data_IF_694224300242
#
_entry.id   IF_694224300242
#
_cell.length_a   1.000
_cell.length_b   1.000
_cell.length_c   1.000
_cell.angle_alpha   90.00
_cell.angle_beta   90.00
_cell.angle_gamma   90.00
#
_symmetry.space_group_name_H-M   'P 1'
#
loop_
_entity.id
_entity.type
_entity.pdbx_description
1 polymer ?
#
# COMPACT_ATOMS: atom_id res chain seq x y z
N UNK A 1 -2.19 19.22 44.36
CA UNK A 1 -2.41 18.09 44.96
C UNK A 1 -2.35 16.93 44.62
N UNK A 2 -0.64 16.55 44.86
CA UNK A 2 0.37 15.64 44.16
C UNK A 2 -0.43 14.55 44.88
N UNK A 3 -0.65 13.71 44.28
CA UNK A 3 -0.89 12.18 44.50
C UNK A 3 0.31 11.17 45.17
N UNK A 4 0.99 10.90 46.09
CA UNK A 4 1.60 9.77 46.23
C UNK A 4 2.12 8.77 45.28
N UNK A 5 3.27 8.46 45.27
CA UNK A 5 3.86 7.05 44.59
C UNK A 5 3.43 6.20 45.69
N UNK A 6 2.39 4.73 44.62
CA UNK A 6 2.56 3.94 45.27
C UNK A 6 3.75 2.94 46.23
N UNK A 7 3.73 3.12 47.42
CA UNK A 7 4.78 2.31 48.71
C UNK A 7 4.67 0.68 48.12
N UNK A 8 5.31 -0.28 47.08
CA UNK A 8 4.88 -1.36 47.55
C UNK A 8 6.62 -1.77 47.71
N UNK A 9 6.99 -1.36 48.98
CA UNK A 9 8.27 -2.88 49.16
C UNK A 9 7.54 -3.75 50.17
N UNK A 10 8.01 -4.75 49.61
CA UNK A 10 7.71 -6.10 50.49
C UNK A 10 9.05 -6.10 51.55
N UNK A 11 8.70 -5.56 52.68
CA UNK A 11 9.79 -5.90 54.13
C UNK A 11 10.10 -6.97 53.87
N UNK A 12 11.25 -7.64 53.95
CA UNK A 12 11.81 -8.37 53.96
C UNK A 12 13.16 -8.13 55.05
N UNK A 13 12.84 -8.28 56.75
CA UNK A 13 14.06 -7.76 57.45
C UNK A 13 14.66 -9.54 57.75
N UNK A 14 16.05 -9.67 57.37
CA UNK A 14 16.68 -10.31 58.64
C UNK A 14 17.63 -11.24 57.59
N UNK A 15 18.84 -10.81 57.22
CA UNK A 15 19.89 -11.30 57.44
C UNK A 15 20.99 -10.59 56.71
N UNK A 16 22.08 -9.73 57.73
CA UNK A 16 23.01 -8.78 57.35
C UNK A 16 24.09 -9.55 56.63
N UNK A 17 23.82 -9.67 55.07
CA UNK A 17 24.66 -9.41 54.09
C UNK A 17 24.51 -8.12 53.71
N UNK A 18 25.67 -7.52 54.35
CA UNK A 18 25.70 -5.77 53.12
C UNK A 18 26.11 -6.15 51.97
N UNK A 19 25.47 -6.24 51.31
CA UNK A 19 24.91 -6.11 49.38
C UNK A 19 25.61 -5.05 49.39
N UNK A 20 26.85 -4.88 48.74
CA UNK A 20 27.48 -3.55 48.34
C UNK A 20 26.66 -2.83 47.38
N UNK A 21 25.99 -1.71 47.76
CA UNK A 21 25.32 -1.37 46.78
C UNK A 21 25.64 -0.38 45.73
N UNK A 22 24.72 -1.14 44.69
CA UNK A 22 25.53 -0.70 43.76
C UNK A 22 26.13 1.20 43.61
N UNK A 23 27.43 0.77 42.58
CA UNK A 23 28.00 2.10 42.19
C UNK A 23 27.75 2.47 40.88
N UNK A 24 27.77 3.65 40.65
CA UNK A 24 27.35 4.02 39.23
C UNK A 24 28.30 3.54 38.14
N UNK A 25 29.56 2.61 38.60
CA UNK A 25 30.39 2.35 37.60
C UNK A 25 29.35 0.45 37.63
N UNK A 26 29.02 0.15 38.69
CA UNK A 26 28.42 -0.83 38.38
C UNK A 26 26.52 -1.10 37.21
N UNK A 27 26.75 0.03 37.56
CA UNK A 27 25.35 0.65 36.76
C UNK A 27 25.52 0.78 35.47
N UNK A 28 26.45 1.03 34.56
CA UNK A 28 27.36 1.31 33.43
C UNK A 28 27.50 -0.14 32.86
N UNK A 29 28.30 -0.94 33.75
CA UNK A 29 28.57 -2.13 33.27
C UNK A 29 27.89 -3.24 33.43
N UNK A 30 26.64 -3.31 33.78
CA UNK A 30 25.39 -3.83 33.62
C UNK A 30 24.01 -3.26 32.13
N UNK A 31 24.25 -1.74 32.29
CA UNK A 31 23.94 -1.35 30.87
C UNK A 31 24.90 -2.02 29.56
N UNK A 32 26.24 -1.91 29.80
CA UNK A 32 26.79 -2.07 28.50
C UNK A 32 26.80 -3.87 28.46
N UNK A 33 26.37 -4.55 29.33
CA UNK A 33 26.35 -6.31 29.19
C UNK A 33 24.92 -6.48 28.82
N UNK A 34 23.81 -5.32 28.10
CA UNK A 34 22.51 -5.92 27.75
C UNK A 34 21.83 -5.99 29.41
N UNK A 35 22.08 -6.58 30.40
CA UNK A 35 21.29 -6.06 31.12
C UNK A 35 19.86 -5.07 32.22
N UNK A 36 19.18 -4.71 30.50
CA UNK A 36 18.75 -3.24 30.70
C UNK A 36 17.98 -3.22 32.18
N UNK A 37 17.28 -4.29 32.66
CA UNK A 37 16.56 -4.27 33.65
C UNK A 37 17.25 -3.83 35.10
N UNK A 38 18.51 -5.20 35.08
CA UNK A 38 18.84 -4.75 36.77
C UNK A 38 19.93 -3.61 36.56
N UNK A 39 20.01 -3.13 35.51
CA UNK A 39 20.97 -1.28 35.68
C UNK A 39 19.69 -0.34 35.62
N UNK A 40 18.71 -0.94 35.08
CA UNK A 40 17.52 0.37 35.80
C UNK A 40 17.72 0.47 37.27
N UNK A 41 17.31 -0.60 37.57
CA UNK A 41 17.42 -0.61 39.23
C UNK A 41 18.48 -0.07 39.84
N UNK A 42 19.86 -0.43 39.52
CA UNK A 42 21.05 -0.01 39.94
C UNK A 42 21.51 1.69 39.63
N UNK A 43 20.65 2.47 38.86
CA UNK A 43 20.92 3.66 38.51
C UNK A 43 19.67 4.32 39.31
N UNK A 44 18.46 3.27 39.34
CA UNK A 44 17.49 4.13 40.43
C UNK A 44 18.15 4.41 42.45
N UNK A 45 19.20 3.01 42.48
CA UNK A 45 19.75 3.23 43.66
C UNK A 45 20.74 4.14 43.46
N UNK A 46 21.62 4.62 42.89
CA UNK A 46 22.39 6.00 42.51
C UNK A 46 21.82 6.74 42.37
N UNK A 47 20.40 7.20 41.91
CA UNK A 47 19.62 8.49 42.00
C UNK A 47 19.39 8.59 43.69
N UNK A 48 18.52 7.50 44.21
CA UNK A 48 18.20 7.63 45.65
C UNK A 48 19.31 8.46 46.71
N UNK A 49 20.66 8.43 46.12
CA UNK A 49 21.39 8.83 46.79
C UNK A 49 22.09 10.02 46.55
N UNK A 50 22.31 10.54 45.24
CA UNK A 50 22.55 11.22 44.72
C UNK A 50 21.87 11.76 43.27
N UNK A 51 20.60 12.55 43.69
CA UNK A 51 19.64 12.76 42.45
C UNK A 51 20.25 13.54 41.78
N UNK A 52 20.83 14.55 42.28
CA UNK A 52 21.69 15.31 41.49
C UNK A 52 23.10 14.52 40.25
N UNK A 53 22.81 13.59 39.82
CA UNK A 53 23.82 12.94 39.24
C UNK A 53 23.35 12.68 37.71
N UNK A 54 23.87 13.81 36.71
CA UNK A 54 23.38 13.55 35.60
C UNK A 54 23.57 12.05 34.81
N UNK A 55 24.71 11.28 34.91
CA UNK A 55 24.73 10.11 33.94
C UNK A 55 23.86 9.17 35.02
N UNK A 56 23.53 9.50 36.13
CA UNK A 56 22.52 8.62 36.49
C UNK A 56 21.43 8.29 35.96
N UNK A 57 20.94 9.44 35.88
CA UNK A 57 19.32 10.23 34.94
C UNK A 57 19.76 9.98 33.37
N UNK A 58 20.46 10.23 32.74
CA UNK A 58 20.98 9.38 31.39
C UNK A 58 20.87 7.76 31.77
N UNK A 59 21.53 7.36 32.43
CA UNK A 59 21.35 5.95 32.41
C UNK A 59 20.34 4.92 32.52
N UNK A 60 19.83 5.35 33.20
CA UNK A 60 18.20 5.21 33.93
C UNK A 60 17.12 5.39 32.57
N UNK A 61 17.31 6.55 32.28
CA UNK A 61 16.55 6.85 31.14
C UNK A 61 16.88 5.64 30.02
N UNK A 62 17.71 5.77 29.38
CA UNK A 62 18.58 4.16 28.02
C UNK A 62 18.55 3.02 28.78
N UNK A 63 18.68 2.54 29.98
CA UNK A 63 18.25 1.32 30.14
C UNK A 63 16.57 0.88 30.05
N UNK A 64 15.94 1.55 30.55
CA UNK A 64 14.52 1.67 30.70
C UNK A 64 13.90 1.62 28.95
N UNK A 65 14.39 2.45 28.42
CA UNK A 65 14.29 2.46 26.43
C UNK A 65 14.52 1.49 26.13
N UNK A 66 16.01 0.84 26.79
CA UNK A 66 16.45 -0.54 25.72
C UNK A 66 15.44 -1.67 26.44
N UNK A 67 14.90 -1.68 27.61
CA UNK A 67 14.11 -2.53 28.30
C UNK A 67 12.96 -2.84 27.10
N UNK A 68 12.54 -1.42 26.73
CA UNK A 68 11.52 -1.45 25.63
C UNK A 68 10.55 -1.16 27.02
N UNK A 69 10.62 -0.84 28.29
CA UNK A 69 9.84 -0.15 29.20
C UNK A 69 9.33 1.69 28.97
N UNK A 70 8.71 1.97 27.84
CA UNK A 70 9.43 3.24 27.55
C UNK A 70 8.08 4.41 28.21
N UNK A 71 7.23 3.74 29.38
CA UNK A 71 6.20 5.16 29.77
C UNK A 71 7.37 5.52 30.73
N UNK A 72 8.34 4.46 31.66
CA UNK A 72 9.06 4.84 32.41
C UNK A 72 10.44 5.56 32.16
N UNK A 73 10.83 5.21 30.33
CA UNK A 73 12.05 5.90 30.38
C UNK A 73 11.45 6.91 29.97
N UNK A 74 10.07 7.30 29.12
CA UNK A 74 9.53 8.99 29.28
C UNK A 74 9.76 9.63 30.45
N UNK A 75 9.15 9.23 31.69
CA UNK A 75 9.26 9.77 33.01
C UNK A 75 10.52 10.10 33.62
N UNK A 76 11.58 8.80 33.26
CA UNK A 76 12.97 9.30 33.62
C UNK A 76 13.66 10.62 32.94
N UNK A 77 13.31 10.27 31.42
CA UNK A 77 14.15 11.59 30.68
C UNK A 77 12.86 12.54 30.89
N UNK A 78 12.31 12.98 31.19
CA UNK A 78 11.82 14.08 32.08
C UNK A 78 12.10 14.46 32.98
N UNK A 79 12.30 13.53 34.33
CA UNK A 79 12.98 14.09 35.71
C UNK A 79 14.33 14.79 35.06
N UNK A 80 15.09 13.82 34.54
CA UNK A 80 16.57 14.66 33.64
C UNK A 80 16.22 16.17 32.91
N UNK A 81 15.68 16.19 32.43
CA UNK A 81 15.35 17.62 31.48
C UNK A 81 14.44 18.57 32.75
N UNK A 82 14.10 17.97 33.74
CA UNK A 82 13.72 19.08 35.11
C UNK A 82 15.02 19.53 35.79
N UNK A 83 15.84 18.41 35.94
CA UNK A 83 16.88 18.39 36.48
C UNK A 83 17.91 19.63 36.14
N UNK A 84 17.99 19.21 34.65
CA UNK A 84 19.18 19.57 33.80
C UNK A 84 18.83 19.87 32.68
N UNK A 85 17.85 20.65 32.38
CA UNK A 85 17.24 21.67 31.15
C UNK A 85 17.96 22.01 30.17
N UNK A 86 19.53 22.24 29.90
CA UNK A 86 20.15 23.15 29.30
C UNK A 86 21.26 21.51 28.77
N UNK A 87 20.38 20.33 28.87
CA UNK A 87 21.40 19.11 28.65
C UNK A 87 20.52 18.75 27.54
N UNK A 88 21.29 19.12 26.33
CA UNK A 88 20.70 18.25 25.32
C UNK A 88 20.38 16.46 25.01
N UNK A 89 20.50 15.94 25.79
CA UNK A 89 21.04 14.63 25.66
C UNK A 89 19.33 13.95 26.19
N UNK A 90 19.00 14.85 27.39
CA UNK A 90 17.63 14.70 27.94
C UNK A 90 16.21 14.85 26.95
N UNK A 91 16.72 15.88 26.25
CA UNK A 91 15.65 16.49 25.14
C UNK A 91 15.71 15.27 24.22
N UNK A 92 17.00 14.96 23.47
CA UNK A 92 17.10 14.75 22.27
C UNK A 92 16.84 12.88 22.54
N UNK A 93 16.94 12.29 24.26
CA UNK A 93 16.32 10.74 24.25
C UNK A 93 15.13 10.90 24.38
N UNK A 94 13.94 12.18 24.99
CA UNK A 94 12.86 12.02 25.27
C UNK A 94 12.09 12.23 23.65
N UNK A 95 12.80 12.88 22.73
CA UNK A 95 12.18 12.64 21.46
C UNK A 95 12.22 11.40 20.82
N UNK A 96 13.12 10.43 21.18
CA UNK A 96 13.32 9.66 20.24
C UNK A 96 12.38 8.01 21.33
N UNK A 97 11.72 8.14 22.60
CA UNK A 97 10.80 8.09 23.49
C UNK A 97 9.68 8.43 22.62
N UNK A 98 9.34 9.18 22.52
CA UNK A 98 8.05 9.74 22.36
C UNK A 98 7.57 9.57 20.80
N UNK A 99 8.64 9.00 19.60
CA UNK A 99 8.69 8.42 18.71
C UNK A 99 8.11 7.11 18.87
N UNK A 100 8.89 6.50 19.89
CA UNK A 100 8.73 4.83 19.79
C UNK A 100 7.03 4.43 20.56
N UNK A 101 6.25 5.71 21.26
CA UNK A 101 5.07 6.10 21.85
C UNK A 101 4.20 6.26 20.46
N UNK A 102 4.39 6.48 19.64
CA UNK A 102 3.88 6.93 18.49
C UNK A 102 2.90 8.34 18.80
N UNK A 103 4.00 9.17 19.29
CA UNK A 103 3.68 10.44 19.86
C UNK A 103 4.70 11.63 18.97
N UNK A 104 4.52 11.74 17.90
CA UNK A 104 5.27 12.73 16.95
C UNK A 104 5.52 13.81 17.23
N UNK A 105 3.96 15.21 17.73
CA UNK A 105 4.03 16.13 18.01
C UNK A 105 4.92 16.28 19.34
N UNK A 106 5.34 15.95 20.41
CA UNK A 106 6.10 15.88 21.35
C UNK A 106 7.66 15.67 21.17
N UNK A 107 7.49 14.63 20.14
CA UNK A 107 8.80 13.96 19.96
C UNK A 107 9.86 15.54 19.03
N UNK A 108 8.77 15.71 17.81
CA UNK A 108 9.18 17.29 17.42
C UNK A 108 9.62 18.13 18.11
N UNK A 109 8.73 18.57 19.34
CA UNK A 109 9.57 19.65 20.32
C UNK A 109 10.17 19.49 21.42
N UNK A 110 10.49 17.78 21.49
CA UNK A 110 12.05 17.61 22.45
C UNK A 110 13.18 17.51 21.78
N UNK A 111 12.84 17.66 20.32
CA UNK A 111 14.24 17.38 19.46
C UNK A 111 14.09 18.18 19.04
N UNK A 112 13.64 19.32 18.56
CA UNK A 112 13.96 21.00 18.26
C UNK A 112 14.32 21.71 19.84
N UNK A 113 14.35 21.42 21.05
CA UNK A 113 14.62 21.84 22.38
C UNK A 113 15.81 21.13 21.97
N UNK A 114 16.46 20.00 21.81
CA UNK A 114 17.84 19.26 21.83
C UNK A 114 18.44 20.19 20.89
N UNK A 115 17.89 20.53 19.17
CA UNK A 115 18.66 20.90 18.19
C UNK A 115 18.77 22.38 18.47
N UNK A 116 18.53 23.29 19.37
CA UNK A 116 18.48 24.38 19.64
C UNK A 116 19.98 24.52 21.17
N UNK A 117 19.73 23.33 21.49
CA UNK A 117 20.56 23.50 22.65
C UNK A 117 21.89 22.81 22.22
N UNK A 118 22.15 22.09 21.07
CA UNK A 118 23.55 21.18 20.64
C UNK A 118 22.67 21.32 18.86
N UNK A 119 23.18 22.34 17.60
CA UNK A 119 22.98 21.86 16.96
C UNK A 119 23.66 20.80 15.79
N UNK A 120 22.74 19.49 16.46
CA UNK A 120 24.24 18.35 15.85
C UNK A 120 22.77 17.53 14.33
N UNK A 121 23.57 16.66 13.72
CA UNK A 121 22.88 16.41 12.61
C UNK A 121 21.67 15.43 13.24
N UNK A 122 22.17 14.65 13.95
CA UNK A 122 20.72 14.03 14.36
C UNK A 122 19.51 14.69 14.97
N UNK A 123 19.76 15.59 15.95
CA UNK A 123 18.70 16.44 16.58
C UNK A 123 17.79 17.08 15.20
N UNK A 124 18.68 17.38 14.28
CA UNK A 124 18.08 18.44 12.92
C UNK A 124 16.99 16.79 12.28
N UNK A 125 17.84 15.66 12.03
CA UNK A 125 17.07 14.91 11.66
C UNK A 125 15.64 13.86 12.44
N UNK A 126 16.55 14.22 13.89
CA UNK A 126 15.38 13.50 14.84
C UNK A 126 13.90 14.53 14.10
N UNK A 127 13.99 15.78 14.62
CA UNK A 127 12.88 16.92 14.23
C UNK A 127 12.28 16.92 13.13
N UNK A 128 13.29 16.66 11.88
CA UNK A 128 12.03 16.60 10.73
C UNK A 128 11.71 15.31 10.82
N UNK A 129 12.13 14.33 11.10
CA UNK A 129 11.35 13.04 11.26
C UNK A 129 10.28 12.65 12.06
N UNK A 130 10.40 13.62 13.43
CA UNK A 130 9.10 13.66 14.00
C UNK A 130 7.95 14.16 12.87
N UNK A 131 8.45 15.70 12.84
CA UNK A 131 7.67 16.37 12.03
C UNK A 131 6.91 15.41 10.36
N UNK A 132 7.93 14.85 10.58
CA UNK A 132 7.20 14.07 8.84
C UNK A 132 6.25 13.10 9.33
N UNK A 133 6.33 12.62 10.67
CA UNK A 133 5.41 11.89 10.84
C UNK A 133 4.37 12.06 11.70
N UNK A 134 3.93 13.24 11.89
CA UNK A 134 3.08 14.31 12.40
C UNK A 134 2.05 14.90 11.12
N UNK A 135 2.91 14.56 9.92
CA UNK A 135 2.13 14.92 8.80
C UNK A 135 2.11 16.94 8.45
N UNK A 136 3.81 17.13 9.06
CA UNK A 136 4.04 18.14 8.99
C UNK A 136 5.36 18.49 8.45
N UNK A 137 4.85 18.40 6.75
CA UNK A 137 5.82 18.24 6.12
C UNK A 137 6.60 19.35 5.48
N UNK A 138 6.25 20.61 5.30
CA UNK A 138 7.08 21.65 5.35
C UNK A 138 7.69 22.13 6.27
N UNK A 139 7.18 22.07 7.52
CA UNK A 139 8.20 22.81 8.73
C UNK A 139 9.32 21.66 9.00
N UNK A 140 8.84 20.01 8.65
CA UNK A 140 9.78 19.39 8.53
C UNK A 140 11.07 19.84 7.08
N UNK A 141 10.42 20.07 6.29
CA UNK A 141 11.44 20.65 5.31
C UNK A 141 12.11 21.83 6.19
N UNK A 142 11.85 23.04 6.61
CA UNK A 142 12.11 24.03 7.42
C UNK A 142 12.88 24.00 8.52
N UNK A 143 13.03 22.70 9.02
CA UNK A 143 13.72 22.10 10.46
C UNK A 143 14.83 21.75 9.72
N UNK A 144 15.19 20.97 8.46
CA UNK A 144 16.07 20.60 7.94
C UNK A 144 17.49 21.76 7.20
N UNK A 145 16.33 22.66 6.77
CA UNK A 145 17.70 23.64 5.95
C UNK A 145 18.56 24.60 7.22
N UNK A 146 17.09 25.11 8.29
CA UNK A 146 17.51 25.75 9.49
C UNK A 146 19.38 24.80 10.23
N UNK A 147 18.98 23.93 9.82
CA UNK A 147 20.20 22.84 10.36
C UNK A 147 21.26 23.03 9.18
N UNK A 148 20.71 22.83 8.19
CA UNK A 148 22.14 22.91 6.83
C UNK A 148 22.93 23.65 6.67
N UNK A 149 24.25 23.08 6.92
CA UNK A 149 25.75 23.59 6.66
C UNK A 149 26.11 22.82 5.82
N UNK A 150 27.21 23.38 5.09
CA UNK A 150 28.37 22.74 3.84
C UNK A 150 29.46 21.23 4.64
N UNK A 151 29.07 20.97 5.62
CA UNK A 151 29.48 19.80 6.47
C UNK A 151 28.58 18.84 6.43
N UNK A 152 27.46 19.01 6.32
CA UNK A 152 26.24 17.76 6.54
C UNK A 152 26.71 17.16 5.49
N UNK A 153 25.81 15.36 5.95
CA UNK A 153 26.25 14.47 4.70
C UNK A 153 25.54 14.45 4.04
N UNK A 154 25.76 13.46 3.36
CA UNK A 154 24.93 12.90 2.20
C UNK A 154 23.52 12.60 2.49
N UNK A 155 23.51 11.82 4.06
CA UNK A 155 22.15 11.11 4.39
C UNK A 155 20.96 12.28 4.81
N UNK A 156 21.52 13.87 5.42
CA UNK A 156 21.35 14.66 5.59
C UNK A 156 20.54 15.62 4.47
N UNK A 157 20.94 15.35 3.42
CA UNK A 157 20.98 16.09 1.87
C UNK A 157 19.82 15.77 1.55
N UNK A 158 19.52 14.40 1.61
CA UNK A 158 18.63 13.67 1.29
C UNK A 158 17.65 13.72 2.11
N UNK A 159 18.01 13.62 2.96
CA UNK A 159 16.54 13.87 4.18
C UNK A 159 16.17 15.39 3.77
N UNK A 160 16.61 16.32 3.34
CA UNK A 160 16.25 17.78 3.21
C UNK A 160 15.88 17.27 2.20
N UNK A 161 15.86 16.82 1.15
CA UNK A 161 15.65 17.01 -0.37
C UNK A 161 14.28 15.97 -0.43
N UNK A 162 14.44 14.62 0.58
CA UNK A 162 12.66 14.39 0.70
C UNK A 162 11.76 15.21 1.54
N UNK A 163 12.28 15.68 2.31
CA UNK A 163 10.89 16.77 3.24
C UNK A 163 10.66 18.00 2.10
N UNK A 164 11.46 18.37 1.41
CA UNK A 164 11.45 19.65 0.46
C UNK A 164 10.29 18.50 -0.89
N UNK A 165 10.49 17.61 -1.21
CA UNK A 165 9.66 17.00 -2.08
C UNK A 165 8.32 16.91 -1.59
N UNK A 166 7.75 16.11 -0.27
CA UNK A 166 6.97 15.52 0.42
C UNK A 166 6.03 17.00 0.90
N UNK A 167 6.74 18.50 0.64
CA UNK A 167 6.23 19.54 0.95
C UNK A 167 5.66 20.34 -0.25
N UNK A 168 5.63 19.25 -1.26
CA UNK A 168 5.57 19.92 -2.63
C UNK A 168 6.55 20.76 -3.55
N UNK A 169 7.56 21.37 -2.74
CA UNK A 169 8.17 22.25 -2.99
C UNK A 169 9.76 21.90 -3.93
N UNK A 170 9.11 21.16 -5.03
CA UNK A 170 10.31 20.71 -5.68
C UNK A 170 11.22 21.70 -6.53
N UNK A 171 10.92 22.21 -6.59
CA UNK A 171 11.93 23.84 -7.60
C UNK A 171 13.02 23.35 -6.40
N UNK A 172 12.99 23.69 -4.90
CA UNK A 172 14.01 23.40 -3.86
C UNK A 172 14.51 22.25 -3.77
N UNK A 173 13.85 20.92 -4.04
CA UNK A 173 15.06 19.80 -3.92
C UNK A 173 15.86 19.17 -5.07
N UNK A 174 15.50 19.95 -6.00
CA UNK A 174 16.19 19.75 -7.00
C UNK A 174 17.50 20.13 -7.03
N UNK A 175 18.18 21.52 -6.94
CA UNK A 175 19.67 22.03 -6.57
C UNK A 175 20.18 21.30 -5.34
N UNK A 176 19.32 20.70 -4.17
CA UNK A 176 20.20 19.99 -3.08
C UNK A 176 20.16 19.01 -3.52
N UNK A 177 19.31 18.51 -4.75
CA UNK A 177 19.85 16.46 -5.01
C UNK A 177 20.88 16.56 -6.08
N UNK A 178 21.02 17.72 -6.88
CA UNK A 178 22.49 18.31 -7.50
C UNK A 178 23.50 18.30 -6.44
N UNK A 179 23.82 19.61 -5.57
CA UNK A 179 24.23 19.23 -4.52
C UNK A 179 24.83 18.02 -3.80
N UNK A 180 23.81 16.73 -3.42
CA UNK A 180 24.32 15.87 -2.98
C UNK A 180 24.97 14.83 -3.94
N UNK A 181 24.68 14.70 -5.02
CA UNK A 181 24.79 13.74 -6.35
C UNK A 181 26.28 14.42 -6.80
N UNK A 182 26.69 15.50 -6.41
CA UNK A 182 28.31 15.86 -7.03
C UNK A 182 29.42 15.35 -5.62
N UNK A 183 28.99 15.43 -4.41
CA UNK A 183 29.80 14.73 -3.42
C UNK A 183 29.27 13.41 -3.57
N UNK A 184 28.38 12.64 -3.80
CA UNK A 184 28.15 10.94 -3.41
C UNK A 184 27.69 10.68 -5.07
N UNK A 185 27.98 10.69 -5.84
CA UNK A 185 27.31 10.25 -6.87
C UNK A 185 26.79 8.69 -7.06
N UNK A 186 27.33 8.49 -6.43
CA UNK A 186 26.77 6.81 -5.68
C UNK A 186 25.32 6.45 -5.19
N UNK A 187 24.64 7.98 -4.85
CA UNK A 187 23.67 7.88 -4.06
C UNK A 187 22.42 7.45 -4.77
N UNK A 188 22.05 5.98 -5.04
CA UNK A 188 21.23 6.00 -6.07
C UNK A 188 19.78 6.43 -5.30
N UNK A 189 19.08 6.79 -4.23
CA UNK A 189 18.46 7.44 -3.67
C UNK A 189 17.84 8.38 -4.14
N UNK A 190 18.79 9.50 -4.50
CA UNK A 190 18.82 10.57 -5.05
C UNK A 190 19.14 10.72 -6.30
N UNK A 191 19.57 10.32 -7.18
CA UNK A 191 18.97 9.74 -8.66
C UNK A 191 17.41 9.53 -8.48
N UNK A 192 16.72 8.46 -7.95
CA UNK A 192 15.32 8.07 -8.16
C UNK A 192 14.84 9.33 -7.86
N UNK A 193 15.03 9.53 -6.65
CA UNK A 193 14.41 11.21 -6.33
C UNK A 193 13.94 12.02 -7.51
N UNK A 194 15.10 12.74 -8.11
CA UNK A 194 15.37 13.32 -8.86
C UNK A 194 14.58 13.48 -9.95
N UNK A 195 15.15 11.76 -10.41
CA UNK A 195 13.85 11.65 -11.95
C UNK A 195 12.51 11.51 -11.46
N UNK A 196 11.95 11.13 -10.20
CA UNK A 196 10.76 11.02 -9.86
C UNK A 196 10.24 12.46 -10.40
N UNK A 197 11.03 13.75 -9.27
CA UNK A 197 10.70 14.71 -10.08
C UNK A 197 10.44 15.35 -10.68
N UNK A 198 11.52 15.34 -11.75
CA UNK A 198 11.63 15.75 -13.01
C UNK A 198 10.34 14.67 -13.83
N UNK A 199 10.21 13.64 -14.09
CA UNK A 199 9.03 12.96 -14.32
C UNK A 199 7.67 14.19 -14.11
N UNK A 200 7.45 14.17 -12.91
CA UNK A 200 6.12 14.82 -12.30
C UNK A 200 6.09 16.53 -12.85
N UNK A 201 6.85 17.19 -13.09
CA UNK A 201 7.18 18.01 -13.85
C UNK A 201 7.42 18.16 -15.56
N UNK A 202 6.86 17.11 -15.61
CA UNK A 202 6.89 16.55 -17.49
C UNK A 202 7.89 16.40 -17.70
N UNK A 203 9.31 16.47 -17.24
CA UNK A 203 10.68 16.83 -18.28
C UNK A 203 11.06 15.15 -18.09
N UNK A 204 10.28 14.23 -18.23
CA UNK A 204 10.21 12.56 -18.53
C UNK A 204 12.03 12.56 -19.34
N UNK A 205 12.06 13.02 -20.72
CA UNK A 205 13.50 13.27 -20.84
C UNK A 205 14.13 13.40 -20.31
N UNK A 206 14.80 14.62 -19.51
CA UNK A 206 15.64 15.00 -18.26
C UNK A 206 15.14 13.67 -17.48
N UNK A 207 14.65 13.59 -16.84
CA UNK A 207 14.62 12.24 -15.72
C UNK A 207 15.18 11.23 -16.36
N UNK A 208 14.63 10.20 -17.53
CA UNK A 208 15.57 9.22 -18.37
C UNK A 208 17.30 9.55 -18.55
N UNK A 209 17.73 10.65 -18.65
CA UNK A 209 19.02 11.29 -18.84
C UNK A 209 19.67 11.05 -17.16
N UNK A 210 19.31 11.35 -16.29
CA UNK A 210 19.65 11.55 -15.20
C UNK A 210 19.74 10.14 -15.05
N UNK A 211 18.60 9.57 -14.78
CA UNK A 211 18.40 7.62 -14.62
C UNK A 211 20.25 7.22 -15.16
N UNK A 212 19.90 7.35 -16.23
CA UNK A 212 21.32 6.62 -17.27
C UNK A 212 22.34 7.31 -16.75
N UNK A 213 22.57 8.53 -16.12
CA UNK A 213 23.94 9.02 -15.17
C UNK A 213 24.10 8.21 -14.03
N UNK A 214 23.08 8.10 -13.52
CA UNK A 214 23.26 7.08 -12.43
C UNK A 214 23.62 5.67 -12.51
N UNK A 215 22.78 5.05 -13.39
CA UNK A 215 23.23 3.39 -13.82
C UNK A 215 24.54 3.10 -14.25
N UNK A 216 24.86 4.61 -14.49
CA UNK A 216 26.98 3.94 -14.93
C UNK A 216 27.42 3.99 -13.86
N UNK A 217 26.91 4.47 -12.25
CA UNK A 217 27.94 5.02 -11.52
C UNK A 217 27.38 3.79 -10.06
N UNK A 218 25.77 2.82 -10.52
CA UNK A 218 25.96 2.05 -9.43
C UNK A 218 25.46 0.48 -10.07
N UNK A 219 26.05 -0.39 -8.39
CA UNK A 219 25.78 -1.43 -8.91
C UNK A 219 24.81 -2.07 -8.06
N UNK A 220 24.39 -3.93 -8.26
CA UNK A 220 24.05 -4.37 -7.38
C UNK A 220 22.46 -3.80 -7.28
N UNK A 221 21.92 -3.87 -6.09
CA UNK A 221 20.29 -3.42 -5.62
C UNK A 221 20.31 -2.22 -6.01
N UNK A 222 21.43 -1.23 -5.86
CA UNK A 222 21.28 0.25 -6.27
C UNK A 222 21.15 0.25 -7.59
N UNK A 223 21.99 -0.61 -8.27
CA UNK A 223 21.00 -0.34 -10.08
C UNK A 223 19.68 -1.25 -10.36
N UNK A 224 19.42 -2.03 -9.53
CA UNK A 224 18.22 -2.43 -9.67
C UNK A 224 16.85 -1.29 -9.32
N UNK A 225 17.04 -0.51 -8.29
CA UNK A 225 15.93 0.45 -8.06
C UNK A 225 16.19 1.61 -9.25
N UNK A 226 17.18 2.08 -9.62
CA UNK A 226 17.26 2.80 -10.75
C UNK A 226 16.69 2.10 -12.41
N UNK A 227 16.36 0.83 -12.14
CA UNK A 227 16.25 0.44 -13.70
C UNK A 227 14.42 0.46 -13.81
N UNK A 228 14.31 -0.21 -12.30
CA UNK A 228 12.68 -0.08 -12.02
C UNK A 228 12.14 1.20 -12.17
N UNK A 229 13.09 2.27 -11.72
CA UNK A 229 12.60 3.75 -12.11
C UNK A 229 12.47 3.94 -13.55
N UNK A 230 13.17 3.99 -14.33
CA UNK A 230 13.54 3.93 -15.93
C UNK A 230 12.26 3.30 -16.31
N UNK A 231 12.33 2.10 -16.10
CA UNK A 231 11.55 1.23 -16.61
C UNK A 231 10.25 1.49 -16.59
N UNK A 232 9.66 2.06 -15.40
CA UNK A 232 8.26 2.87 -15.29
C UNK A 232 7.98 4.19 -15.92
N UNK A 233 9.35 4.90 -16.34
CA UNK A 233 8.94 6.02 -17.47
C UNK A 233 9.03 5.94 -18.98
N UNK A 234 9.56 4.71 -19.01
CA UNK A 234 10.01 3.97 -20.69
C UNK A 234 8.54 3.31 -21.62
N UNK A 235 8.90 3.37 -22.82
CA UNK A 235 7.65 2.83 -23.55
C UNK A 235 7.99 1.58 -23.29
N UNK A 236 9.05 0.95 -23.63
CA UNK A 236 8.93 -0.51 -23.49
C UNK A 236 10.03 -1.05 -21.99
N UNK A 237 8.87 -0.75 -20.57
CA UNK A 237 9.50 -1.23 -19.62
C UNK A 237 10.15 -2.97 -19.55
N UNK A 238 9.07 -3.77 -20.63
CA UNK A 238 10.04 -5.17 -19.95
C UNK A 238 11.70 -5.58 -19.91
N UNK A 239 12.41 -5.05 -20.93
CA UNK A 239 13.92 -5.71 -20.37
C UNK A 239 14.59 -4.73 -19.49
N UNK A 240 14.11 -3.80 -19.20
CA UNK A 240 14.50 -3.00 -17.58
C UNK A 240 14.07 -3.62 -16.82
N UNK A 241 13.26 -4.29 -16.22
CA UNK A 241 11.88 -5.14 -15.47
C UNK A 241 12.91 -6.50 -14.73
N UNK A 242 13.19 -6.85 -16.23
CA UNK A 242 13.52 -8.18 -16.03
C UNK A 242 15.06 -8.43 -15.80
N UNK A 243 16.44 -7.33 -15.93
CA UNK A 243 17.58 -7.09 -15.75
C UNK A 243 17.16 -6.25 -14.26
N UNK A 244 16.17 -5.77 -13.61
CA UNK A 244 16.17 -5.05 -12.13
C UNK A 244 15.61 -6.70 -11.24
N UNK A 245 14.93 -6.95 -11.72
CA UNK A 245 14.89 -8.41 -11.27
C UNK A 245 15.67 -9.66 -10.87
N UNK A 246 16.61 -9.61 -11.83
CA UNK A 246 18.12 -10.82 -12.08
C UNK A 246 18.80 -9.86 -11.18
N UNK A 247 19.06 -8.47 -10.87
CA UNK A 247 19.87 -7.91 -10.33
C UNK A 247 19.03 -7.85 -8.37
N UNK A 248 18.48 -7.78 -8.17
CA UNK A 248 17.66 -7.67 -6.79
C UNK A 248 16.30 -8.64 -6.60
N UNK A 249 16.20 -9.98 -6.84
CA UNK A 249 14.69 -10.95 -6.92
C UNK A 249 14.10 -10.88 -5.81
N UNK A 250 14.60 -9.66 -4.63
CA UNK A 250 13.73 -9.20 -3.29
C UNK A 250 12.82 -7.85 -4.30
N UNK A 251 13.20 -7.54 -5.45
CA UNK A 251 12.64 -6.03 -5.98
C UNK A 251 11.09 -6.79 -6.40
N UNK A 252 10.13 -6.74 -5.48
CA UNK A 252 8.69 -7.40 -5.39
C UNK A 252 7.86 -6.64 -6.55
N UNK A 253 7.99 -5.20 -6.85
CA UNK A 253 7.79 -4.48 -7.64
C UNK A 253 8.64 -4.73 -9.16
N UNK A 254 9.23 -4.99 -9.91
CA UNK A 254 9.78 -5.15 -10.61
C UNK A 254 9.19 -6.65 -11.22
N UNK A 255 9.51 -7.76 -10.01
CA UNK A 255 8.18 -9.04 -10.28
C UNK A 255 6.68 -8.79 -10.64
N UNK A 256 6.26 -7.93 -10.12
CA UNK A 256 4.64 -7.64 -10.02
C UNK A 256 4.68 -7.12 -11.74
N UNK A 257 5.36 -5.77 -11.54
CA UNK A 257 4.76 -5.41 -13.34
C UNK A 257 5.24 -6.66 -14.12
N UNK A 258 6.28 -7.58 -14.03
CA UNK A 258 6.40 -8.22 -15.10
C UNK A 258 5.28 -9.55 -14.67
N UNK A 259 5.42 -9.78 -13.96
CA UNK A 259 3.53 -10.52 -13.73
C UNK A 259 2.25 -10.08 -14.61
N UNK A 260 1.70 -9.07 -14.14
CA UNK A 260 1.12 -8.04 -14.93
C UNK A 260 1.23 -8.03 -16.39
N UNK A 261 2.21 -7.94 -17.17
CA UNK A 261 2.77 -7.51 -18.33
C UNK A 261 2.38 -9.09 -19.40
N UNK A 262 2.50 -10.21 -18.27
CA UNK A 262 2.05 -11.18 -18.44
C UNK A 262 0.56 -11.79 -19.03
N UNK A 263 -0.15 -11.25 -17.87
CA UNK A 263 -1.35 -11.15 -18.07
C UNK A 263 -1.89 -10.52 -18.96
N UNK A 264 -1.40 -9.36 -19.21
CA UNK A 264 -1.86 -8.63 -20.37
C UNK A 264 -2.12 -9.05 -21.95
N UNK A 265 -0.57 -9.52 -21.63
CA UNK A 265 -0.07 -10.90 -22.99
C UNK A 265 -1.17 -11.91 -23.12
N UNK A 266 -1.65 -12.27 -22.22
CA UNK A 266 -3.20 -13.73 -22.19
C UNK A 266 -1.88 -15.01 -21.94
N UNK A 267 -1.27 -14.71 -20.97
CA UNK A 267 -0.14 -15.52 -20.19
C UNK A 267 -0.09 -15.91 -19.07
N UNK A 268 -1.34 -16.35 -18.46
CA UNK A 268 -1.43 -16.17 -16.91
C UNK A 268 -0.66 -17.10 -16.49
N UNK A 269 -0.45 -18.37 -16.57
CA UNK A 269 0.96 -19.03 -16.27
C UNK A 269 2.01 -18.33 -16.21
N UNK A 270 2.75 -18.07 -16.75
CA UNK A 270 3.93 -17.10 -17.06
C UNK A 270 3.90 -15.83 -15.86
N UNK A 271 2.71 -15.25 -16.26
CA UNK A 271 2.73 -14.34 -14.96
C UNK A 271 2.60 -14.86 -13.52
N UNK A 272 2.20 -16.07 -12.95
CA UNK A 272 2.66 -16.77 -11.51
C UNK A 272 3.97 -17.31 -11.58
N UNK A 273 4.62 -17.00 -12.30
CA UNK A 273 5.71 -17.38 -12.04
C UNK A 273 6.65 -15.86 -11.34
N UNK A 274 6.22 -14.63 -11.64
CA UNK A 274 6.37 -13.80 -11.58
C UNK A 274 5.98 -13.58 -10.07
N UNK A 275 4.16 -13.04 -10.21
CA UNK A 275 3.56 -13.01 -9.14
C UNK A 275 3.60 -13.80 -8.38
N UNK A 276 4.10 -15.00 -7.75
CA UNK A 276 3.69 -15.58 -6.66
C UNK A 276 5.24 -15.16 -5.38
N UNK A 277 6.35 -15.11 -6.25
CA UNK A 277 7.11 -14.64 -5.81
C UNK A 277 7.52 -13.26 -5.05
N UNK A 278 6.97 -12.10 -6.02
CA UNK A 278 6.25 -11.08 -5.72
C UNK A 278 5.26 -10.95 -4.09
N UNK A 279 4.67 -11.40 -4.25
CA UNK A 279 3.69 -11.90 -2.81
C UNK A 279 4.15 -12.59 -2.16
N UNK A 280 5.07 -13.56 -2.11
CA UNK A 280 6.10 -13.76 -0.63
C UNK A 280 6.51 -12.69 -0.20
N UNK A 281 7.70 -11.76 -1.03
CA UNK A 281 8.22 -10.71 -0.05
C UNK A 281 7.79 -9.71 0.13
N UNK A 282 6.39 -9.55 -0.81
CA UNK A 282 5.48 -8.62 -0.12
C UNK A 282 4.08 -8.86 -0.40
N UNK A 283 3.15 -9.03 0.52
CA UNK A 283 1.74 -9.21 0.13
C UNK A 283 0.70 -8.26 -0.05
N UNK A 284 1.19 -7.57 -0.99
CA UNK A 284 0.37 -6.48 -0.93
C UNK A 284 -0.46 -6.59 -1.65
N UNK A 285 -1.94 -5.97 -1.49
CA UNK A 285 -3.27 -5.87 -2.19
C UNK A 285 -3.39 -6.14 -3.61
N UNK A 286 -2.49 -5.29 -4.16
CA UNK A 286 -2.35 -5.25 -5.85
C UNK A 286 -1.75 -6.80 -6.21
N UNK A 287 -1.04 -7.18 -5.47
CA UNK A 287 0.12 -7.99 -6.24
C UNK A 287 -1.39 -9.70 -6.11
N UNK A 288 -1.78 -9.36 -5.00
CA UNK A 288 -3.29 -10.33 -4.62
C UNK A 288 -4.14 -10.66 -5.76
N UNK A 289 -4.58 -9.11 -5.95
CA UNK A 289 -5.66 -9.25 -7.33
C UNK A 289 -4.93 -9.81 -8.13
N UNK A 290 -3.95 -8.80 -8.81
CA UNK A 290 -3.05 -9.65 -9.91
C UNK A 290 -3.35 -11.53 -10.02
N UNK A 291 -2.96 -12.23 -8.56
CA UNK A 291 -2.95 -13.60 -8.73
C UNK A 291 -4.49 -14.06 -8.92
N UNK A 292 -5.41 -13.39 -8.25
CA UNK A 292 -6.60 -13.53 -8.71
C UNK A 292 -7.28 -13.76 -9.52
N UNK A 293 -6.67 -13.00 -10.34
CA UNK A 293 -7.36 -12.47 -12.13
C UNK A 293 -6.30 -13.91 -13.08
N UNK A 294 -4.98 -14.07 -12.54
CA UNK A 294 -4.37 -14.98 -12.85
C UNK A 294 -4.93 -16.31 -12.86
N UNK A 295 -5.40 -17.05 -11.61
CA UNK A 295 -5.87 -17.75 -10.88
C UNK A 295 -7.25 -18.47 -11.78
N UNK A 296 -8.16 -17.09 -11.72
CA UNK A 296 -9.57 -16.94 -12.72
C UNK A 296 -9.38 -16.81 -13.86
N UNK A 297 -8.09 -17.24 -14.97
CA UNK A 297 -8.23 -17.33 -16.03
C UNK A 297 -7.84 -18.92 -16.41
N UNK A 298 -6.90 -19.24 -15.24
CA UNK A 298 -6.36 -20.78 -15.13
C UNK A 298 -7.83 -21.79 -15.20
N UNK A 299 -9.09 -20.90 -14.59
CA UNK A 299 -10.04 -21.92 -13.75
C UNK A 299 -9.42 -22.56 -12.62
N UNK A 300 -8.65 -22.14 -12.47
CA UNK A 300 -8.19 -22.37 -10.43
C UNK A 300 -9.18 -21.31 -9.92
N UNK A 301 -10.47 -21.71 -9.52
CA UNK A 301 -11.20 -20.91 -8.43
C UNK A 301 -11.11 -20.71 -7.34
N UNK A 302 -10.52 -21.69 -6.64
CA UNK A 302 -10.33 -21.96 -5.26
C UNK A 302 -8.79 -20.78 -4.91
N UNK A 303 -7.90 -20.78 -5.88
CA UNK A 303 -7.23 -20.12 -5.24
C UNK A 303 -6.95 -18.41 -5.78
N UNK A 304 -8.19 -18.53 -7.02
CA UNK A 304 -8.53 -17.03 -7.44
C UNK A 304 -9.55 -16.91 -6.15
N UNK A 305 -10.28 -17.22 -5.61
CA UNK A 305 -11.14 -16.70 -4.37
C UNK A 305 -10.57 -16.54 -2.93
N UNK A 306 -9.15 -17.52 -3.15
CA UNK A 306 -8.07 -16.63 -1.82
C UNK A 306 -7.33 -15.98 -1.97
N UNK A 307 -7.07 -15.42 -3.24
CA UNK A 307 -6.30 -14.44 -3.77
C UNK A 307 -7.19 -12.87 -3.73
N UNK A 308 -8.12 -13.12 -4.32
CA UNK A 308 -9.23 -12.10 -4.28
C UNK A 308 -9.81 -11.31 -2.78
N UNK A 309 -10.20 -12.64 -2.00
CA UNK A 309 -10.19 -12.07 -0.55
C UNK A 309 -8.77 -11.26 0.10
N UNK A 310 -7.62 -11.94 -0.06
CA UNK A 310 -6.53 -11.03 0.65
C UNK A 310 -6.19 -9.89 -0.14
N UNK A 311 -6.76 -9.64 -1.89
CA UNK A 311 -7.07 -8.24 -2.06
C UNK A 311 -7.89 -7.73 -1.27
N UNK A 312 -8.72 -7.97 -0.25
CA UNK A 312 -9.60 -6.79 0.15
C UNK A 312 -10.74 -6.51 -0.83
N UNK A 313 -11.09 -5.00 -0.69
CA UNK A 313 -12.68 -4.31 -1.35
C UNK A 313 -11.86 -4.67 -2.84
N UNK A 314 -10.91 -4.30 -3.15
CA UNK A 314 -10.50 -4.18 -4.81
C UNK A 314 -10.75 -5.53 -5.60
N UNK A 315 -10.44 -6.69 -4.51
CA UNK A 315 -10.98 -8.13 -5.31
C UNK A 315 -12.21 -8.36 -5.58
N UNK A 316 -13.30 -8.19 -4.59
CA UNK A 316 -14.74 -8.23 -4.14
C UNK A 316 -15.11 -8.82 -5.55
N UNK A 317 -14.97 -8.30 -6.91
CA UNK A 317 -16.22 -8.36 -8.03
C UNK A 317 -15.18 -10.27 -8.47
N UNK A 318 -13.53 -10.26 -8.27
CA UNK A 318 -12.95 -11.49 -8.67
C UNK A 318 -13.56 -12.75 -7.93
N UNK A 319 -13.93 -12.08 -6.84
CA UNK A 319 -14.01 -13.21 -5.57
C UNK A 319 -15.49 -13.47 -5.88
N UNK A 320 -16.02 -12.92 -6.25
CA UNK A 320 -17.86 -13.23 -6.48
C UNK A 320 -18.01 -14.40 -7.91
N UNK A 321 -16.90 -13.48 -8.88
CA UNK A 321 -16.93 -14.43 -9.65
C UNK A 321 -16.50 -15.69 -9.91
N UNK A 322 -15.17 -15.61 -9.03
CA UNK A 322 -14.53 -17.12 -8.27
C UNK A 322 -15.57 -17.63 -7.39
N UNK A 323 -16.43 -17.45 -7.02
CA UNK A 323 -17.43 -18.00 -5.96
C UNK A 323 -19.12 -18.59 -7.04
N UNK A 324 -19.50 -17.68 -8.12
CA UNK A 324 -19.83 -18.07 -8.59
C UNK A 324 -19.91 -19.25 -9.60
N UNK A 325 -18.39 -19.84 -9.84
CA UNK A 325 -17.92 -20.58 -10.63
C UNK A 325 -17.32 -21.70 -9.53
N UNK A 326 -17.83 -21.95 -8.26
CA UNK A 326 -17.46 -22.40 -7.16
C UNK A 326 -18.83 -23.13 -7.03
N UNK A 327 -20.27 -22.41 -7.38
CA UNK A 327 -21.90 -22.83 -7.46
C UNK A 327 -22.10 -21.97 -6.41
N UNK A 328 -21.22 -21.44 -5.54
CA UNK A 328 -22.00 -20.43 -4.25
C UNK A 328 -22.30 -19.09 -4.91
N UNK A 329 -23.39 -19.28 -5.74
CA UNK A 329 -24.35 -18.38 -6.29
C UNK A 329 -24.70 -17.12 -5.22
N UNK A 330 -25.23 -17.60 -4.04
CA UNK A 330 -25.67 -16.79 -3.04
C UNK A 330 -24.61 -15.99 -2.54
N UNK A 331 -23.61 -16.53 -1.67
CA UNK A 331 -22.37 -16.02 -2.00
C UNK A 331 -21.88 -14.51 -2.85
N UNK A 332 -21.81 -15.28 -4.01
CA UNK A 332 -21.49 -14.36 -5.09
C UNK A 332 -22.87 -12.70 -5.17
N UNK A 333 -23.87 -13.18 -4.81
CA UNK A 333 -24.84 -11.65 -4.88
C UNK A 333 -24.30 -11.10 -3.74
N UNK A 334 -24.09 -11.51 -2.52
CA UNK A 334 -23.75 -10.73 -1.55
C UNK A 334 -22.17 -9.55 -1.57
N UNK A 335 -21.52 -10.82 -2.48
CA UNK A 335 -20.28 -9.94 -2.22
C UNK A 335 -20.26 -8.83 -3.40
N UNK A 336 -21.25 -8.79 -4.28
CA UNK A 336 -21.46 -7.74 -5.00
C UNK A 336 -22.48 -6.41 -4.54
N UNK A 337 -22.98 -7.05 -3.56
CA UNK A 337 -23.72 -5.51 -2.71
C UNK A 337 -22.64 -4.56 -2.03
N UNK A 338 -23.59 -3.47 -2.50
CA UNK A 338 -22.28 -2.06 -3.07
C UNK A 338 -21.46 -1.88 -3.92
N UNK A 339 -21.10 -2.87 -4.90
CA UNK A 339 -19.89 -2.61 -5.67
C UNK A 339 -21.01 -2.12 -6.98
N UNK A 340 -21.07 -1.15 -7.51
CA UNK A 340 -21.45 -0.35 -8.04
C UNK A 340 -21.23 0.12 -10.01
N UNK A 341 -19.80 -0.73 -9.97
CA UNK A 341 -19.30 -1.07 -11.23
C UNK A 341 -20.30 -1.13 -11.78
N UNK A 342 -20.38 -1.20 -13.41
CA UNK A 342 -21.12 -1.24 -14.54
C UNK A 342 -21.04 -3.25 -14.68
N UNK A 343 -19.95 -3.49 -14.49
CA UNK A 343 -19.22 -5.18 -14.96
C UNK A 343 -19.81 -5.94 -13.76
N UNK A 344 -20.17 -5.41 -12.69
CA UNK A 344 -20.43 -6.03 -11.29
C UNK A 344 -21.99 -5.90 -11.04
N UNK A 345 -22.44 -5.30 -11.92
CA UNK A 345 -23.84 -5.22 -12.00
C UNK A 345 -24.20 -6.02 -12.84
N UNK A 346 -24.03 -5.99 -14.33
CA UNK A 346 -24.27 -6.98 -15.10
C UNK A 346 -24.14 -8.27 -14.98
N UNK A 347 -23.06 -8.53 -14.12
CA UNK A 347 -23.10 -9.94 -13.75
C UNK A 347 -23.84 -10.59 -12.45
N UNK A 348 -23.96 -9.21 -11.49
CA UNK A 348 -25.07 -9.93 -10.74
C UNK A 348 -26.50 -9.71 -11.40
N UNK A 349 -27.14 -9.65 -12.20
CA UNK A 349 -27.88 -9.55 -13.03
C UNK A 349 -28.00 -11.16 -13.43
N UNK A 350 -27.01 -11.47 -14.31
CA UNK A 350 -26.42 -12.79 -15.12
C UNK A 350 -26.85 -14.07 -13.60
N UNK A 351 -26.33 -13.74 -12.53
CA UNK A 351 -25.97 -14.33 -11.44
C UNK A 351 -27.70 -14.49 -11.18
N UNK A 352 -28.44 -13.76 -10.70
CA UNK A 352 -29.94 -13.33 -10.71
C UNK A 352 -31.04 -14.36 -11.34
N UNK A 353 -30.58 -14.34 -12.93
CA UNK A 353 -31.35 -14.51 -13.75
C UNK A 353 -31.73 -16.44 -13.81
N UNK A 354 -29.53 -17.01 -13.62
CA UNK A 354 -29.81 -18.60 -13.32
C UNK A 354 -29.88 -18.53 -12.11
N UNK A 355 -30.64 -18.07 -11.25
CA UNK A 355 -31.35 -18.31 -10.04
C UNK A 355 -32.77 -17.98 -10.34
N UNK A 356 -33.08 -18.13 -11.22
CA UNK A 356 -34.57 -17.84 -11.77
C UNK A 356 -34.99 -16.36 -11.01
N UNK A 357 -34.68 -15.17 -10.37
CA UNK A 357 -34.91 -14.13 -9.70
C UNK A 357 -35.20 -13.15 -11.18
N UNK A 358 -36.28 -13.07 -12.40
CA UNK A 358 -36.05 -12.65 -13.09
C UNK A 358 -36.18 -10.79 -12.74
N UNK A 359 -37.24 -10.76 -11.77
CA UNK A 359 -37.96 -9.30 -11.42
C UNK A 359 -36.28 -8.55 -10.68
N UNK A 360 -36.04 -9.22 -9.49
CA UNK A 360 -34.69 -8.49 -9.12
C UNK A 360 -33.47 -8.17 -9.86
N UNK A 361 -33.41 -9.43 -11.41
CA UNK A 361 -32.45 -9.38 -11.82
C UNK A 361 -32.89 -7.80 -13.32
N UNK A 362 -33.93 -7.42 -13.93
CA UNK A 362 -34.94 -6.67 -13.58
C UNK A 362 -34.43 -5.36 -14.07
N UNK A 363 -34.86 -5.25 -12.38
CA UNK A 363 -34.06 -4.28 -11.35
C UNK A 363 -33.06 -3.53 -11.47
N UNK A 364 -31.86 -4.53 -10.94
CA UNK A 364 -31.07 -3.90 -11.27
C UNK A 364 -30.17 -3.85 -12.40
N UNK A 365 -30.26 -4.41 -13.56
CA UNK A 365 -30.24 -4.21 -14.96
C UNK A 365 -30.85 -2.74 -15.98
N UNK A 366 -31.83 -2.58 -15.18
CA UNK A 366 -32.78 -1.52 -15.84
C UNK A 366 -31.85 -0.29 -15.54
N UNK A 367 -31.30 -0.27 -14.19
CA UNK A 367 -30.47 1.00 -13.33
C UNK A 367 -29.19 1.23 -13.77
N UNK A 368 -28.74 0.14 -14.39
CA UNK A 368 -27.15 -0.05 -15.02
C UNK A 368 -27.72 -0.06 -16.44
N UNK A 369 -28.43 -0.14 -16.96
CA UNK A 369 -28.20 -0.10 -17.98
C UNK A 369 -29.23 1.61 -19.03
N UNK A 370 -29.84 2.41 -18.01
CA UNK A 370 -29.78 3.64 -18.13
C UNK A 370 -29.07 4.53 -17.66
N UNK A 371 -27.82 4.24 -16.54
CA UNK A 371 -26.62 4.87 -16.62
C UNK A 371 -25.45 4.97 -17.34
N UNK A 372 -25.98 3.81 -18.21
CA UNK A 372 -24.64 3.64 -19.73
C UNK A 372 -25.71 2.47 -20.28
N UNK A 373 -25.99 2.72 -21.82
CA UNK A 373 -26.11 2.26 -22.79
C UNK A 373 -25.20 0.67 -23.54
N UNK A 374 -24.66 -0.02 -22.18
CA UNK A 374 -23.38 -1.07 -22.47
C UNK A 374 -24.48 -2.27 -23.26
N UNK A 375 -23.72 -2.56 -24.57
CA UNK A 375 -24.87 -3.85 -25.72
C UNK A 375 -24.86 -4.92 -24.24
N UNK A 376 -23.84 -5.52 -23.45
CA UNK A 376 -23.56 -6.51 -22.89
C UNK A 376 -24.86 -6.23 -21.65
N UNK A 377 -24.83 -5.35 -20.72
CA UNK A 377 -26.23 -5.31 -20.01
C UNK A 377 -27.46 -5.22 -20.39
N UNK A 378 -27.38 -4.66 -21.84
CA UNK A 378 -28.79 -4.65 -22.56
C UNK A 378 -29.12 -5.93 -23.09
N UNK A 379 -28.41 -7.17 -23.52
CA UNK A 379 -28.70 -8.22 -23.46
C UNK A 379 -29.58 -8.92 -22.31
N UNK A 380 -28.82 -8.92 -21.20
CA UNK A 380 -29.28 -9.55 -19.83
C UNK A 380 -30.25 -8.88 -19.26
N UNK A 381 -30.50 -7.48 -19.85
CA UNK A 381 -31.90 -6.93 -19.64
C UNK A 381 -32.89 -7.75 -20.32
N UNK A 382 -32.52 -7.68 -21.55
CA UNK A 382 -33.72 -8.60 -22.76
C UNK A 382 -33.96 -10.17 -22.07
N UNK A 383 -32.76 -10.63 -21.43
CA UNK A 383 -32.87 -11.67 -20.97
C UNK A 383 -34.10 -11.74 -19.95
N UNK A 384 -34.11 -10.82 -19.23
CA UNK A 384 -35.27 -10.58 -18.03
C UNK A 384 -36.30 -10.45 -18.35
N UNK A 385 -36.49 -9.32 -19.59
CA UNK A 385 -37.75 -9.18 -19.87
C UNK A 385 -38.58 -9.99 -20.09
N UNK A 386 -37.47 -11.20 -21.20
CA UNK A 386 -38.49 -12.16 -21.67
C UNK A 386 -38.31 -13.40 -20.69
N UNK A 387 -37.81 -13.56 -19.34
CA UNK A 387 -37.92 -14.37 -18.44
C UNK A 387 -39.31 -14.41 -17.68
N UNK A 388 -39.24 -13.18 -17.75
CA UNK A 388 -41.14 -12.53 -17.30
C UNK A 388 -42.71 -12.39 -17.94
N UNK A 389 -42.07 -12.75 -19.23
CA UNK A 389 -42.90 -12.86 -20.63
C UNK A 389 -43.12 -11.57 -20.56
N UNK A 390 -42.44 -10.22 -21.05
CA UNK A 390 -42.39 -9.00 -21.22
C UNK A 390 -41.65 -8.59 -22.58
N UNK A 391 -42.77 -9.49 -23.52
CA UNK A 391 -41.87 -9.94 -25.05
C UNK A 391 -41.65 -8.33 -25.51
N UNK A 392 -42.33 -7.59 -25.44
CA UNK A 392 -42.25 -6.07 -26.73
C UNK A 392 -41.67 -5.34 -25.95
N UNK A 393 -40.91 -5.25 -24.61
CA UNK A 393 -40.33 -4.57 -24.03
C UNK A 393 -39.07 -4.94 -24.29
N UNK A 394 -38.80 -6.49 -23.72
CA UNK A 394 -37.84 -7.27 -24.77
C UNK A 394 -37.08 -6.74 -26.12
N UNK A 395 -38.19 -6.48 -26.91
CA UNK A 395 -38.28 -6.63 -28.57
C UNK A 395 -37.30 -5.31 -28.68
N UNK A 396 -38.19 -4.15 -27.80
CA UNK A 396 -37.89 -2.98 -28.05
C UNK A 396 -36.32 -2.58 -27.66
N UNK A 397 -35.48 -3.52 -26.34
CA UNK A 397 -34.51 -3.14 -26.13
C UNK A 397 -33.22 -3.67 -26.64
N UNK A 398 -33.68 -4.81 -27.60
CA UNK A 398 -32.59 -5.68 -27.93
C UNK A 398 -32.90 -4.58 -29.57
N UNK A 399 -33.48 -4.88 -30.24
CA UNK A 399 -33.59 -3.50 -31.35
C UNK A 399 -32.62 -2.69 -31.37
N UNK A 400 -33.13 -1.92 -29.91
CA UNK A 400 -31.85 -0.84 -29.97
C UNK A 400 -30.47 -1.17 -29.65
N UNK A 401 -30.30 -2.13 -28.86
CA UNK A 401 -28.80 -2.91 -28.94
C UNK A 401 -28.23 -3.10 -30.27
N UNK A 402 -28.60 -3.46 -31.06
CA UNK A 402 -28.60 -4.73 -32.11
C UNK A 402 -28.54 -3.19 -33.44
N UNK A 403 -28.64 -2.16 -33.10
CA UNK A 403 -28.43 -0.75 -33.83
C UNK A 403 -27.05 -0.29 -33.45
N UNK A 404 -26.43 -1.02 -32.27
CA UNK A 404 -25.33 -0.09 -31.75
C UNK A 404 -23.89 -1.42 -32.22
N UNK A 405 -24.62 -2.72 -32.10
CA UNK A 405 -23.80 -3.64 -31.86
C UNK A 405 -24.13 -4.96 -32.99
N UNK A 406 -24.64 -4.77 -33.77
CA UNK A 406 -25.09 -5.88 -34.92
C UNK A 406 -25.17 -7.15 -35.51
N UNK A 407 -23.13 -7.29 -34.35
CA UNK A 407 -22.81 -8.64 -34.46
C UNK A 407 -22.92 -9.33 -32.98
N UNK A 408 -23.73 -8.56 -32.45
CA UNK A 408 -24.16 -9.78 -30.82
C UNK A 408 -24.84 -11.10 -31.02
N UNK A 409 -24.59 -12.15 -31.14
CA UNK A 409 -25.46 -13.14 -31.35
C UNK A 409 -26.46 -13.20 -30.40
N UNK A 410 -25.82 -12.91 -29.16
CA UNK A 410 -26.66 -13.25 -27.93
C UNK A 410 -28.45 -12.41 -27.84
N UNK A 411 -27.88 -10.84 -28.28
CA UNK A 411 -29.17 -10.05 -28.63
C UNK A 411 -30.17 -10.92 -29.85
N UNK A 412 -29.29 -11.24 -31.19
CA UNK A 412 -30.19 -11.64 -32.24
C UNK A 412 -31.11 -12.89 -31.83
N UNK A 413 -30.27 -14.05 -30.81
CA UNK A 413 -31.12 -15.24 -30.41
C UNK A 413 -32.50 -14.57 -29.47
N UNK A 414 -31.70 -13.40 -28.24
CA UNK A 414 -33.19 -13.44 -27.43
C UNK A 414 -34.30 -12.49 -28.05
N UNK A 415 -33.75 -11.79 -29.35
CA UNK A 415 -34.66 -11.21 -30.07
C UNK A 415 -35.35 -12.44 -30.98
N UNK A 416 -35.33 -12.92 -31.13
CA UNK A 416 -35.65 -14.24 -31.94
C UNK A 416 -36.63 -15.00 -31.13
N UNK A 417 -36.15 -14.99 -29.64
CA UNK A 417 -37.43 -15.79 -28.65
C UNK A 417 -38.37 -15.17 -28.35
N UNK A 418 -38.10 -13.16 -28.30
CA UNK A 418 -39.28 -12.25 -27.92
C UNK A 418 -40.09 -12.20 -29.46
N UNK A 419 -39.81 -12.30 -30.71
CA UNK A 419 -40.60 -12.26 -31.44
C UNK A 419 -41.10 -13.91 -31.79
N UNK A 420 -40.78 -14.73 -31.72
CA UNK A 420 -41.62 -16.14 -31.76
C UNK A 420 -42.54 -16.24 -30.61
N UNK A 421 -42.39 -15.67 -29.10
CA UNK A 421 -43.52 -15.43 -28.30
C UNK A 421 -44.73 -14.25 -28.85
N UNK A 422 -44.04 -13.40 -29.72
CA UNK A 422 -45.41 -12.21 -30.07
C UNK A 422 -45.92 -12.85 -31.38
N UNK A 423 -45.81 -14.27 -31.91
CA UNK A 423 -46.24 -15.00 -32.83
C UNK A 423 -45.99 -14.36 -34.59
N UNK A 424 -44.89 -13.56 -34.28
CA UNK A 424 -44.46 -13.29 -35.50
C UNK A 424 -43.52 -14.17 -36.09
N UNK A 425 -43.65 -15.24 -36.51
CA UNK A 425 -42.52 -16.27 -37.01
C UNK A 425 -41.45 -16.46 -37.92
N UNK A 426 -41.85 -15.66 -39.17
CA UNK A 426 -40.83 -15.43 -39.99
C UNK A 426 -39.61 -14.04 -39.59
N UNK A 427 -40.26 -13.44 -38.53
CA UNK A 427 -39.51 -12.37 -38.22
C UNK A 427 -38.21 -13.11 -37.33
N UNK A 428 -38.91 -14.14 -36.18
CA UNK A 428 -38.09 -14.96 -35.44
C UNK A 428 -37.43 -15.82 -36.57
N UNK A 429 -37.55 -16.23 -36.71
CA UNK A 429 -36.84 -17.27 -38.14
C UNK A 429 -35.49 -16.43 -38.57
N UNK A 430 -35.68 -14.96 -39.04
CA UNK A 430 -34.39 -14.10 -39.32
C UNK A 430 -33.30 -13.76 -38.18
N UNK A 431 -34.11 -13.54 -37.01
CA UNK A 431 -33.27 -13.29 -36.32
C UNK A 431 -32.32 -13.96 -35.54
N UNK A 432 -33.06 -15.60 -35.79
CA UNK A 432 -32.54 -16.73 -35.44
C UNK A 432 -31.33 -17.31 -36.13
N UNK A 433 -32.10 -17.40 -37.62
CA UNK A 433 -30.72 -17.50 -38.36
C UNK A 433 -29.63 -16.67 -38.35
N UNK A 434 -29.91 -15.04 -38.02
CA UNK A 434 -28.87 -14.06 -38.36
C UNK A 434 -27.35 -14.61 -36.77
N UNK A 435 -28.29 -14.96 -35.81
CA UNK A 435 -27.70 -15.49 -34.19
C UNK A 435 -26.96 -16.95 -34.27
N UNK A 436 -27.49 -18.15 -35.49
CA UNK A 436 -27.00 -18.77 -35.62
C UNK A 436 -25.54 -18.71 -36.94
N UNK A 437 -25.90 -17.69 -37.49
CA UNK A 437 -24.81 -17.08 -38.70
C UNK A 437 -23.47 -16.39 -37.59
N UNK A 438 -23.72 -15.99 -36.25
CA UNK A 438 -23.06 -15.16 -35.75
C UNK A 438 -22.27 -16.45 -35.11
N UNK A 439 -22.90 -17.58 -34.71
CA UNK A 439 -21.96 -18.33 -33.80
C UNK A 439 -22.62 -18.93 -32.46
N UNK A 440 -24.52 -18.25 -32.36
CA UNK A 440 -25.07 -19.19 -31.32
C UNK A 440 -25.43 -20.80 -31.87
N UNK A 441 -24.67 -21.59 -30.58
CA UNK A 441 -24.86 -22.84 -30.70
C UNK A 441 -26.77 -23.03 -29.98
N UNK A 442 -27.40 -22.18 -29.18
CA UNK A 442 -28.39 -22.20 -29.13
C UNK A 442 -29.77 -22.10 -30.08
N UNK A 443 -29.10 -20.60 -30.81
CA UNK A 443 -29.89 -21.11 -32.01
C UNK A 443 -30.09 -21.95 -32.98
N UNK A 444 -28.50 -22.27 -33.26
CA UNK A 444 -28.38 -23.44 -33.98
C UNK A 444 -28.93 -24.40 -33.70
N UNK A 445 -29.61 -25.45 -32.20
CA UNK A 445 -30.19 -26.11 -31.77
C UNK A 445 -31.65 -25.80 -32.41
N UNK A 446 -31.84 -25.06 -31.87
CA UNK A 446 -33.42 -24.18 -31.94
C UNK A 446 -34.07 -24.23 -34.03
N UNK A 447 -33.20 -23.75 -34.38
CA UNK A 447 -33.49 -23.88 -35.69
C UNK A 447 -33.06 -25.60 -36.46
N UNK A 448 -33.03 -26.32 -36.02
CA UNK A 448 -32.87 -27.71 -35.96
C UNK A 448 -34.42 -28.83 -35.59
N UNK A 449 -34.85 -28.39 -34.77
CA UNK A 449 -36.15 -28.26 -34.38
C UNK A 449 -37.68 -27.76 -35.29
#
# INVERSE_FOLDING_TARGET
MMKPIPKALPLLLGLGLALAQPSLEQAEALLKAGNYAQAALAYEEVLARDYGRLEAHLGLGVALFRAGRLEEARFAFDQMVRVFPERYEGHFNLGQVYLRLGKPQEAAGAFAKAAELSPSEEAYLGWASALAQAGQAKEAAEALKKGLTPERSPAYRLALAQALYAAGARAEAVPVLYGLLNRDPKAAEAWDLLARILAEEGLKARALRELDRGLALVEGKARARLLLRKALLSPSPEPLLREAYALDPSLWEAAYLLGRARLEAGDPRGALAFLLPAYRTSPEPEVALALAGAYLALKDYPNAYRYADEAGPSGLFLKAQAARALGRRVEALELLEGVNALEAQAFKGSILLEMGRAEEALGVLRTAYTAQKSPEVGVNLGASLLALGRFGEAELVLREILQAAPRMAAAWYNLGLALKALGREAEAQRALTQAANLGSAEAKALLRR
#
